data_IF_724847649846
#
_entry.id   IF_724847649846
#
_cell.length_a   1.000
_cell.length_b   1.000
_cell.length_c   1.000
_cell.angle_alpha   90.00
_cell.angle_beta   90.00
_cell.angle_gamma   90.00
#
_symmetry.space_group_name_H-M   'P 1'
#
loop_
_entity.id
_entity.type
_entity.pdbx_description
1 polymer ?
#
# COMPACT_ATOMS: atom_id res chain seq x y z
N UNK A 1 29.42 -5.54 0.43
CA UNK A 1 28.28 -4.98 1.44
C UNK A 1 27.66 -5.73 1.42
N UNK A 2 27.37 -6.27 3.12
CA UNK A 2 26.68 -7.62 3.43
C UNK A 2 25.18 -6.83 3.19
N UNK A 3 24.48 -7.81 2.22
CA UNK A 3 22.65 -7.61 2.19
C UNK A 3 22.67 -8.60 3.22
N UNK A 4 22.28 -7.74 4.94
CA UNK A 4 22.13 -9.07 6.02
C UNK A 4 20.12 -9.24 5.45
N UNK A 5 20.03 -10.05 4.88
CA UNK A 5 18.45 -10.62 5.11
C UNK A 5 17.82 -10.40 5.95
N UNK A 6 17.24 -9.47 6.23
CA UNK A 6 15.92 -9.17 7.37
C UNK A 6 15.28 -9.95 7.33
N UNK A 7 15.31 -10.96 8.21
CA UNK A 7 14.64 -12.04 8.81
C UNK A 7 13.26 -11.59 9.56
N UNK A 8 12.41 -10.89 8.50
CA UNK A 8 11.10 -10.73 9.32
C UNK A 8 10.69 -11.82 9.72
N UNK A 9 9.77 -11.75 11.08
CA UNK A 9 8.74 -12.90 11.62
C UNK A 9 8.28 -13.43 10.95
N UNK A 10 7.82 -14.95 10.85
CA UNK A 10 7.45 -15.79 10.36
C UNK A 10 6.07 -15.71 9.57
N UNK A 11 5.44 -15.25 10.83
CA UNK A 11 3.39 -14.86 11.03
C UNK A 11 3.72 -13.41 10.03
N UNK A 12 4.82 -12.45 9.68
CA UNK A 12 4.30 -11.51 9.17
C UNK A 12 4.45 -11.90 7.49
N UNK A 13 5.05 -12.99 7.42
CA UNK A 13 4.65 -13.19 5.72
C UNK A 13 3.65 -14.31 5.44
N UNK A 14 3.18 -15.05 6.45
CA UNK A 14 2.25 -16.33 6.43
C UNK A 14 0.80 -14.98 6.08
N UNK A 15 0.98 -13.94 7.23
CA UNK A 15 -0.49 -13.27 6.72
C UNK A 15 -0.58 -12.10 6.21
N UNK A 16 0.20 -11.41 5.34
CA UNK A 16 0.44 -10.70 4.55
C UNK A 16 -0.45 -10.67 3.24
N UNK A 17 -0.39 -12.22 2.42
CA UNK A 17 -1.27 -12.40 1.83
C UNK A 17 -2.94 -12.67 2.11
N UNK A 18 -3.32 -12.75 3.37
CA UNK A 18 -4.86 -12.78 4.25
C UNK A 18 -5.06 -12.02 3.59
N UNK A 19 -4.50 -10.85 4.70
CA UNK A 19 -4.65 -8.94 4.52
C UNK A 19 -5.59 -8.28 3.48
N UNK A 20 -4.76 -8.94 1.96
CA UNK A 20 -4.92 -8.23 0.81
C UNK A 20 -6.06 -8.80 0.11
N UNK A 21 -6.84 -10.02 0.23
CA UNK A 21 -7.76 -10.54 0.12
C UNK A 21 -9.18 -10.43 1.01
N UNK A 22 -8.76 -9.86 2.92
CA UNK A 22 -9.99 -10.70 3.76
C UNK A 22 -10.04 -9.37 4.16
N UNK A 23 -9.06 -8.47 4.34
CA UNK A 23 -9.08 -7.35 5.37
C UNK A 23 -8.84 -8.14 6.65
N UNK A 24 -8.60 -9.21 7.15
CA UNK A 24 -8.47 -9.84 8.15
C UNK A 24 -7.37 -10.20 9.25
N UNK A 25 -6.69 -9.64 9.99
CA UNK A 25 -5.58 -10.45 10.37
C UNK A 25 -5.79 -10.98 11.89
N UNK A 26 -6.01 -12.40 11.56
CA UNK A 26 -5.87 -12.93 13.16
C UNK A 26 -4.36 -13.55 13.51
N UNK A 27 -4.19 -13.38 14.53
CA UNK A 27 -3.39 -13.60 15.41
C UNK A 27 -3.15 -14.03 16.33
N UNK A 28 -3.77 -14.89 16.36
CA UNK A 28 -4.37 -15.64 17.80
C UNK A 28 -3.93 -16.95 18.06
N UNK A 29 -3.79 -17.37 19.18
CA UNK A 29 -2.86 -18.62 19.99
C UNK A 29 -1.78 -19.10 19.72
N UNK A 30 -0.87 -18.19 20.59
CA UNK A 30 0.62 -17.74 21.12
C UNK A 30 1.05 -17.97 19.72
N UNK A 31 0.88 -16.95 18.96
CA UNK A 31 2.35 -16.43 18.03
C UNK A 31 3.11 -15.59 18.21
N UNK A 32 4.44 -15.59 18.47
CA UNK A 32 5.20 -14.64 19.47
C UNK A 32 4.92 -13.66 18.75
N UNK A 33 4.09 -12.29 18.99
CA UNK A 33 4.16 -11.03 18.30
C UNK A 33 4.95 -10.07 18.81
N UNK A 34 6.01 -8.87 17.92
CA UNK A 34 6.14 -8.35 18.64
C UNK A 34 5.19 -7.07 17.79
N UNK A 35 4.35 -6.24 18.97
CA UNK A 35 3.63 -5.32 18.06
C UNK A 35 4.86 -4.27 17.38
N UNK A 36 5.57 -4.06 17.61
CA UNK A 36 6.85 -3.25 16.74
C UNK A 36 7.34 -3.59 15.42
N UNK A 37 6.85 -4.85 15.05
CA UNK A 37 7.00 -5.20 13.80
C UNK A 37 6.06 -5.28 12.59
N UNK A 38 4.98 -4.35 13.10
CA UNK A 38 3.72 -3.55 12.21
C UNK A 38 4.55 -2.74 11.66
N UNK A 39 5.25 -1.93 12.04
CA UNK A 39 6.29 -0.93 12.09
C UNK A 39 7.41 -0.95 11.14
N UNK A 40 7.57 -2.59 10.58
CA UNK A 40 8.06 -2.72 9.61
C UNK A 40 7.86 -2.06 8.01
N UNK A 41 8.65 -1.28 6.99
CA UNK A 41 8.63 -0.96 5.88
C UNK A 41 7.82 -2.04 5.23
N UNK A 42 8.25 -3.24 4.97
CA UNK A 42 7.57 -4.08 4.23
C UNK A 42 5.76 -4.48 4.95
N UNK A 43 5.46 -4.26 5.94
CA UNK A 43 3.73 -4.15 7.09
C UNK A 43 3.13 -2.95 6.83
N UNK A 44 3.97 -1.87 6.49
CA UNK A 44 3.28 -0.52 6.63
C UNK A 44 2.06 -0.43 5.42
N UNK A 45 2.52 -1.16 4.23
CA UNK A 45 2.10 -1.18 3.15
C UNK A 45 0.56 -2.07 3.47
N UNK A 46 0.49 -2.73 4.35
CA UNK A 46 -0.96 -3.41 4.52
C UNK A 46 -1.40 -2.96 5.58
N UNK A 47 -1.34 -2.05 6.26
CA UNK A 47 -1.69 -1.21 7.33
C UNK A 47 -3.16 -0.78 7.29
N UNK A 48 -3.71 -0.42 6.15
CA UNK A 48 -4.57 1.05 5.72
C UNK A 48 -5.57 -0.77 5.48
N UNK A 49 -5.08 -1.80 4.82
CA UNK A 49 -5.90 -3.05 4.53
C UNK A 49 -6.92 -3.29 5.54
N UNK A 50 -6.13 -3.44 6.87
CA UNK A 50 -6.69 -4.04 7.83
C UNK A 50 -8.12 -3.97 8.53
N UNK A 51 -9.37 -3.80 8.47
CA UNK A 51 -10.24 -4.26 9.21
C UNK A 51 -10.68 -4.58 10.23
N UNK A 52 -10.18 -5.91 10.57
CA UNK A 52 -10.33 -6.61 11.89
C UNK A 52 -8.99 -7.02 11.82
N UNK A 53 -8.79 -6.52 13.19
CA UNK A 53 -7.14 -7.48 14.23
C UNK A 53 -7.45 -7.89 15.44
N UNK A 54 -7.12 -9.20 15.66
CA UNK A 54 -7.44 -10.40 16.17
C UNK A 54 -5.75 -10.80 16.99
N UNK A 55 -5.60 -10.21 18.31
CA UNK A 55 -4.44 -10.60 19.03
C UNK A 55 -4.25 -11.64 20.20
N UNK A 56 -6.08 -11.88 19.72
CA UNK A 56 -5.83 -12.72 21.00
C UNK A 56 -5.14 -14.72 21.45
N UNK A 57 -5.14 -14.70 22.82
CA UNK A 57 -4.31 -15.55 23.48
C UNK A 57 -2.81 -15.41 23.08
N UNK A 58 -2.32 -14.29 23.45
CA UNK A 58 -0.90 -13.79 23.41
C UNK A 58 -0.65 -13.23 24.47
N UNK A 59 0.90 -13.07 25.15
CA UNK A 59 1.38 -12.35 26.09
C UNK A 59 1.51 -11.62 26.32
N UNK A 60 0.60 -10.22 25.55
CA UNK A 60 0.74 -9.10 24.78
C UNK A 60 0.25 -8.05 26.30
N UNK A 61 0.84 -7.54 26.79
CA UNK A 61 0.89 -6.41 28.11
C UNK A 61 0.19 -4.80 27.58
N UNK A 62 0.36 -4.15 26.51
CA UNK A 62 0.18 -2.72 26.46
C UNK A 62 -0.03 -2.91 24.72
N UNK A 63 -0.70 -2.07 24.19
CA UNK A 63 -0.67 -1.94 22.55
C UNK A 63 0.72 -0.95 22.25
N UNK A 64 1.34 -0.81 22.62
CA UNK A 64 3.17 -0.30 22.63
C UNK A 64 3.41 -0.96 21.67
N UNK A 65 4.04 0.19 20.56
CA UNK A 65 5.00 -0.18 19.36
C UNK A 65 3.36 -0.79 17.91
N UNK A 66 2.25 -0.64 18.55
CA UNK A 66 1.29 -1.08 17.03
C UNK A 66 0.83 0.28 16.75
N UNK A 67 0.87 0.24 15.36
CA UNK A 67 0.91 1.64 14.24
C UNK A 67 -0.63 2.00 14.47
N UNK A 68 -0.99 3.07 14.03
CA UNK A 68 -2.26 3.69 13.93
C UNK A 68 -3.14 3.02 12.64
N UNK A 69 -4.06 2.22 12.98
CA UNK A 69 -5.03 1.98 12.31
C UNK A 69 -6.20 2.63 11.43
N UNK A 70 -6.45 3.18 10.56
CA UNK A 70 -6.97 4.03 9.43
C UNK A 70 -8.49 3.59 10.17
N UNK A 71 -8.21 2.21 9.21
CA UNK A 71 -9.81 1.81 8.71
C UNK A 71 -10.25 0.64 9.76
N UNK A 72 -9.62 0.50 10.59
CA UNK A 72 -9.82 -1.01 12.05
C UNK A 72 -11.58 0.07 11.97
N UNK A 73 -12.00 -1.60 12.11
CA UNK A 73 -13.78 -1.62 12.42
C UNK A 73 -13.83 -2.74 13.27
N UNK A 74 -12.93 -3.60 13.81
CA UNK A 74 -13.06 -4.52 14.99
C UNK A 74 -11.45 -5.23 15.27
N UNK A 75 -11.25 -4.51 16.56
CA UNK A 75 -10.33 -5.07 17.28
C UNK A 75 -10.51 -6.32 18.77
N UNK A 76 -9.78 -7.73 18.42
CA UNK A 76 -10.09 -8.09 19.42
C UNK A 76 -8.41 -8.27 20.47
N UNK A 77 -8.74 -8.84 21.35
CA UNK A 77 -7.91 -9.03 22.38
C UNK A 77 -8.00 -9.71 23.53
N UNK A 78 -8.76 -10.60 23.67
CA UNK A 78 -9.58 -11.50 24.35
C UNK A 78 -8.19 -12.58 24.97
N UNK A 79 -8.10 -12.80 26.08
CA UNK A 79 -7.21 -13.40 27.01
C UNK A 79 -5.44 -13.13 26.58
N UNK A 80 -5.36 -11.90 26.51
CA UNK A 80 -4.08 -10.98 26.63
C UNK A 80 -3.83 -10.49 28.34
N UNK A 81 -2.81 -10.18 28.57
CA UNK A 81 -2.18 -10.01 29.49
C UNK A 81 -2.05 -7.90 29.74
N UNK A 82 -2.87 -7.42 28.59
CA UNK A 82 -2.83 -5.99 28.57
C UNK A 82 -3.51 -5.77 30.01
N UNK A 83 -2.50 -4.40 30.85
CA UNK A 83 -3.09 -4.00 32.09
C UNK A 83 -2.91 -2.49 32.04
N UNK A 84 -2.50 -2.06 30.71
CA UNK A 84 -2.47 0.05 30.86
C UNK A 84 -3.30 -0.29 29.36
N UNK A 85 -3.27 1.10 29.64
CA UNK A 85 -4.02 1.93 28.23
C UNK A 85 -2.87 2.65 27.16
N UNK A 86 -1.71 2.25 27.56
CA UNK A 86 -0.83 2.59 26.66
C UNK A 86 -1.16 2.20 24.88
N UNK A 87 -0.74 3.73 24.55
CA UNK A 87 -0.56 3.40 22.87
C UNK A 87 -2.64 2.90 22.17
N UNK A 88 -3.45 3.36 23.19
CA UNK A 88 -5.15 2.60 22.57
C UNK A 88 -4.83 3.44 21.30
N UNK A 89 -4.59 4.92 21.34
CA UNK A 89 -4.72 5.49 19.97
C UNK A 89 -4.57 4.99 18.96
N UNK A 90 -3.77 3.93 18.79
CA UNK A 90 -3.33 3.08 17.60
C UNK A 90 -4.90 2.71 17.27
N UNK A 91 -5.85 2.20 17.90
CA UNK A 91 -6.82 1.35 17.48
C UNK A 91 -8.38 2.26 17.29
N UNK A 92 -8.08 3.48 17.91
CA UNK A 92 -9.18 4.78 17.93
C UNK A 92 -9.99 4.72 17.26
N UNK A 93 -10.29 4.44 15.57
CA UNK A 93 -11.14 3.60 14.77
C UNK A 93 -12.28 2.67 14.54
N UNK A 94 -11.77 1.74 15.79
CA UNK A 94 -12.67 0.76 16.39
C UNK A 94 -13.98 1.04 16.74
N UNK A 95 -14.91 0.37 15.50
CA UNK A 95 -16.38 0.44 16.11
C UNK A 95 -16.84 -0.46 16.97
N UNK A 96 -15.77 -1.85 16.96
CA UNK A 96 -16.13 -2.81 17.50
C UNK A 96 -14.65 -3.01 18.41
N UNK A 97 -15.00 -3.36 19.92
CA UNK A 97 -13.71 -3.90 20.40
C UNK A 97 -13.74 -5.09 21.70
N UNK A 98 -12.98 -5.81 21.69
CA UNK A 98 -13.07 -6.82 23.26
C UNK A 98 -11.92 -6.88 23.64
N UNK A 99 -12.07 -7.37 25.09
CA UNK A 99 -10.61 -7.05 25.66
C UNK A 99 -10.93 -8.53 27.34
N UNK A 100 -11.68 -8.66 26.68
CA UNK A 100 -12.34 -10.36 28.33
C UNK A 100 -11.21 -11.00 28.04
N UNK A 101 -11.16 -11.35 29.90
CA UNK A 101 -10.37 -12.04 30.59
C UNK A 101 -8.84 -11.39 29.97
N UNK A 102 -8.92 -10.05 30.49
CA UNK A 102 -7.58 -8.91 30.42
C UNK A 102 -7.85 -8.46 31.58
N UNK A 103 -6.25 -8.22 32.18
CA UNK A 103 -6.23 -7.03 33.37
C UNK A 103 -7.00 -5.79 33.26
N UNK A 104 -7.07 -5.53 32.52
CA UNK A 104 -7.66 -3.73 31.93
C UNK A 104 -9.38 -4.45 32.41
N UNK A 105 -9.74 -5.69 31.69
CA UNK A 105 -10.92 -5.70 31.67
C UNK A 105 -11.68 -6.02 33.27
N UNK A 106 -10.83 -5.97 34.26
CA UNK A 106 -11.56 -6.25 35.84
C UNK A 106 -11.44 -4.77 36.49
N UNK A 107 -10.88 -3.67 35.91
CA UNK A 107 -10.59 -2.11 35.71
C UNK A 107 -12.48 -1.49 36.14
N UNK A 108 -12.50 -0.86 37.19
CA UNK A 108 -13.92 -0.56 37.57
C UNK A 108 -14.33 0.21 36.38
N UNK A 109 -13.56 1.69 35.95
CA UNK A 109 -13.83 2.38 35.08
C UNK A 109 -13.21 1.82 32.79
N UNK A 110 -13.26 0.69 33.22
CA UNK A 110 -12.40 0.48 31.89
C UNK A 110 -12.84 0.80 30.78
N UNK A 111 -14.41 0.42 30.67
CA UNK A 111 -15.21 0.65 29.28
C UNK A 111 -15.47 2.42 28.90
N UNK A 112 -15.17 2.98 30.80
CA UNK A 112 -14.97 4.82 30.20
C UNK A 112 -14.05 4.98 29.64
N UNK A 113 -12.78 4.60 30.25
CA UNK A 113 -11.05 4.61 29.34
C UNK A 113 -11.60 4.29 27.75
N UNK A 114 -11.71 3.36 27.33
CA UNK A 114 -11.85 2.85 26.07
C UNK A 114 -12.61 3.52 25.22
N UNK A 115 -13.80 3.98 26.15
CA UNK A 115 -14.99 4.68 25.14
C UNK A 115 -14.36 6.46 24.84
N UNK A 116 -13.46 6.81 25.80
CA UNK A 116 -12.83 8.36 26.13
C UNK A 116 -11.81 8.33 25.18
N UNK A 117 -11.16 7.04 24.34
CA UNK A 117 -10.25 6.84 23.39
C UNK A 117 -11.00 7.31 22.03
N UNK A 118 -11.76 5.96 21.42
CA UNK A 118 -12.20 5.21 20.55
C UNK A 118 -13.48 6.34 20.21
N UNK A 119 -13.98 7.52 21.32
CA UNK A 119 -15.09 8.17 21.39
C UNK A 119 -16.64 7.10 20.43
N UNK A 120 -17.27 8.46 19.95
CA UNK A 120 -18.62 8.19 19.91
C UNK A 120 -18.86 6.93 18.50
N UNK A 121 -17.79 6.82 18.16
CA UNK A 121 -17.69 5.72 16.47
C UNK A 121 -18.14 4.09 17.10
N UNK A 122 -17.75 3.99 18.37
CA UNK A 122 -17.51 3.01 19.11
C UNK A 122 -18.86 2.15 19.69
N UNK A 123 -19.71 1.20 18.84
CA UNK A 123 -20.70 0.93 19.28
C UNK A 123 -21.22 -0.45 20.04
N UNK A 124 -19.96 -1.71 20.59
CA UNK A 124 -19.94 -2.61 21.29
C UNK A 124 -18.70 -2.80 22.20
N UNK A 125 -18.70 -3.07 23.23
CA UNK A 125 -17.51 -3.53 23.88
C UNK A 125 -17.44 -5.05 24.67
N UNK A 126 -16.90 -5.63 24.45
CA UNK A 126 -16.68 -7.18 24.77
C UNK A 126 -18.13 -7.84 24.32
N UNK A 127 -18.39 -7.36 23.37
CA UNK A 127 -20.08 -7.82 22.58
C UNK A 127 -20.84 -7.41 23.36
N UNK A 128 -21.18 -6.23 24.09
CA UNK A 128 -22.21 -5.54 24.92
C UNK A 128 -22.54 -4.01 24.24
N UNK A 129 -23.53 -3.70 23.37
CA UNK A 129 -23.97 -2.48 22.78
C UNK A 129 -23.57 -1.53 24.02
N UNK A 130 -23.10 -0.10 24.19
CA UNK A 130 -22.67 0.87 24.90
C UNK A 130 -23.92 1.36 25.22
N UNK A 131 -23.86 1.66 26.63
CA UNK A 131 -25.28 2.61 27.10
C UNK A 131 -25.34 3.49 26.78
N UNK A 132 -26.34 4.75 27.12
CA UNK A 132 -26.55 5.94 26.87
C UNK A 132 -25.91 6.81 28.17
N UNK A 133 -26.20 6.27 28.55
CA UNK A 133 -26.04 6.82 30.30
C UNK A 133 -24.44 6.96 30.46
N UNK A 134 -23.53 6.03 30.15
CA UNK A 134 -21.97 5.98 29.42
C UNK A 134 -21.70 7.09 28.71
N UNK A 135 -22.26 7.20 27.82
CA UNK A 135 -22.02 8.58 26.73
C UNK A 135 -22.00 10.16 27.63
N UNK A 136 -23.35 10.16 28.33
CA UNK A 136 -23.54 11.21 29.58
C UNK A 136 -22.49 11.32 30.77
N UNK A 137 -22.14 10.59 31.13
CA UNK A 137 -20.91 10.45 32.17
C UNK A 137 -19.21 10.96 31.22
N UNK A 138 -18.78 10.37 30.01
CA UNK A 138 -17.70 10.71 29.29
C UNK A 138 -17.87 12.19 29.02
N UNK A 139 -19.63 13.24 29.18
CA UNK A 139 -19.23 14.20 28.51
C UNK A 139 -18.58 15.31 29.14
N UNK A 140 -18.91 15.00 30.29
CA UNK A 140 -17.99 15.50 31.14
C UNK A 140 -16.33 15.97 31.29
N UNK A 141 -15.78 15.24 30.55
CA UNK A 141 -14.39 14.52 30.46
C UNK A 141 -13.46 15.72 29.60
N UNK A 142 -12.54 16.20 29.42
CA UNK A 142 -11.94 17.20 28.61
C UNK A 142 -11.64 16.56 27.07
N UNK A 143 -11.29 16.70 26.01
CA UNK A 143 -11.12 16.25 24.92
C UNK A 143 -9.59 15.74 24.77
N UNK A 144 -8.84 16.25 25.56
CA UNK A 144 -7.15 15.84 25.40
C UNK A 144 -7.32 14.97 26.82
N UNK A 145 -8.25 14.42 27.52
CA UNK A 145 -7.99 13.42 28.05
C UNK A 145 -7.63 11.96 27.50
N UNK A 146 -8.24 11.89 26.34
CA UNK A 146 -7.98 10.66 25.49
C UNK A 146 -6.23 10.50 24.84
N UNK A 147 -5.86 11.59 25.16
CA UNK A 147 -4.18 11.49 25.14
C UNK A 147 -3.62 11.24 26.52
N UNK A 148 -4.39 11.64 27.64
CA UNK A 148 -3.33 11.28 29.42
C UNK A 148 -3.77 10.08 29.20
N UNK A 149 -5.18 9.11 28.63
CA UNK A 149 -5.10 7.53 28.61
C UNK A 149 -3.94 7.33 27.97
N UNK A 150 -3.85 7.29 26.80
CA UNK A 150 -2.71 7.00 25.71
C UNK A 150 -1.65 6.95 26.32
N UNK A 151 -1.42 7.80 27.19
CA UNK A 151 0.17 7.68 27.84
C UNK A 151 0.16 7.22 29.14
N UNK A 152 -0.76 6.30 29.65
CA UNK A 152 -0.68 5.14 30.86
C UNK A 152 -1.71 5.95 31.59
N UNK A 153 -2.56 6.84 31.99
CA UNK A 153 -3.12 7.48 33.26
C UNK A 153 -4.35 6.48 32.88
N UNK A 154 -5.08 6.24 34.32
CA UNK A 154 -6.31 5.40 34.22
C UNK A 154 -7.08 6.33 34.96
N UNK A 155 -8.22 6.26 34.44
CA UNK A 155 -9.91 7.21 34.35
C UNK A 155 -10.01 6.70 35.87
N UNK A 156 -10.22 8.01 36.45
CA UNK A 156 -11.14 8.48 37.73
C UNK A 156 -12.74 8.57 37.17
N UNK A 157 -13.66 8.04 38.36
CA UNK A 157 -14.62 8.44 37.82
C UNK A 157 -15.58 8.91 39.81
N UNK A 158 -16.00 10.15 39.83
CA UNK A 158 -16.19 11.46 38.81
C UNK A 158 -14.94 12.06 38.29
N UNK A 159 -15.26 12.78 36.78
CA UNK A 159 -13.99 13.37 36.65
C UNK A 159 -13.24 14.26 37.38
N UNK A 160 -12.05 13.96 38.00
CA UNK A 160 -11.08 14.91 38.45
C UNK A 160 -11.12 16.23 38.46
N UNK A 161 -11.10 17.18 38.94
CA UNK A 161 -11.54 19.11 38.40
C UNK A 161 -10.48 19.66 37.94
N UNK A 162 -10.40 20.40 36.86
CA UNK A 162 -9.63 20.79 35.69
C UNK A 162 -8.36 21.23 35.95
N UNK A 163 -8.28 21.72 37.58
CA UNK A 163 -6.71 21.79 38.09
C UNK A 163 -5.66 20.60 38.02
N UNK A 164 -6.73 19.51 38.42
CA UNK A 164 -5.55 17.92 38.70
C UNK A 164 -5.49 17.87 37.27
N UNK A 165 -6.39 18.04 36.60
CA UNK A 165 -6.32 17.18 34.96
C UNK A 165 -5.16 17.99 34.36
N UNK A 166 -4.70 19.25 34.79
CA UNK A 166 -3.72 20.43 33.83
C UNK A 166 -1.98 19.97 34.53
N UNK A 167 -2.22 19.63 35.81
CA UNK A 167 -1.20 18.96 36.77
C UNK A 167 -0.68 17.58 36.19
N UNK A 168 -1.96 16.57 35.66
CA UNK A 168 -1.38 15.60 35.31
C UNK A 168 -1.21 15.68 33.19
N UNK A 169 -1.65 16.78 32.59
CA UNK A 169 -1.11 16.63 31.79
C UNK A 169 -0.05 17.02 31.44
N UNK A 170 0.50 18.60 32.52
CA UNK A 170 2.37 18.83 32.57
C UNK A 170 2.73 17.01 32.88
N UNK A 171 2.49 16.32 33.50
CA UNK A 171 3.24 15.42 34.42
C UNK A 171 3.75 14.52 33.06
N UNK A 172 2.54 13.74 32.22
CA UNK A 172 2.73 13.47 30.66
C UNK A 172 3.09 14.28 30.00
N UNK A 173 3.59 15.04 29.81
CA UNK A 173 4.06 15.97 28.83
C UNK A 173 3.04 16.58 27.63
N UNK A 174 1.84 16.58 27.67
CA UNK A 174 0.57 16.94 26.99
C UNK A 174 0.48 18.53 27.11
N UNK A 175 0.44 19.04 25.93
CA UNK A 175 0.01 20.60 26.04
C UNK A 175 -1.23 19.99 25.76
N UNK A 176 -2.15 21.02 26.95
CA UNK A 176 -3.38 21.35 27.52
C UNK A 176 -3.19 22.81 26.93
N UNK A 177 -4.91 22.15 26.11
CA UNK A 177 -5.12 23.82 25.49
C UNK A 177 -5.28 25.07 26.35
N UNK A 178 -5.82 24.88 27.56
CA UNK A 178 -5.86 25.71 29.02
C UNK A 178 -4.56 26.02 29.18
N UNK A 179 -3.67 26.12 28.83
CA UNK A 179 -2.46 26.47 29.40
C UNK A 179 -1.93 27.91 28.06
N UNK A 180 -2.68 27.85 27.15
CA UNK A 180 -1.92 29.36 26.45
C UNK A 180 -2.59 30.64 27.02
N UNK A 181 -2.99 30.74 28.60
CA UNK A 181 -2.54 31.77 29.13
C UNK A 181 -1.77 32.09 30.39
N UNK A 182 -0.50 32.56 29.66
CA UNK A 182 0.74 33.26 30.12
C UNK A 182 1.89 32.47 30.00
N UNK A 183 2.51 33.02 28.74
CA UNK A 183 3.92 32.81 28.23
C UNK A 183 4.12 34.26 27.27
N UNK A 184 4.26 34.77 27.51
CA UNK A 184 5.20 35.91 26.24
C UNK A 184 4.32 35.46 24.69
N UNK A 185 3.60 37.34 24.66
CA UNK A 185 3.82 37.79 23.53
C UNK A 185 4.85 37.60 22.00
N UNK A 186 4.83 36.56 21.85
CA UNK A 186 5.72 36.44 20.39
C UNK A 186 4.91 35.79 19.33
N UNK A 187 3.77 36.90 18.64
CA UNK A 187 3.25 37.03 17.57
C UNK A 187 4.06 36.09 16.26
N UNK A 188 3.98 35.29 16.70
CA UNK A 188 4.14 33.96 14.95
C UNK A 188 2.72 34.08 14.42
N UNK A 189 2.17 35.27 13.39
CA UNK A 189 1.40 35.15 13.26
C UNK A 189 1.22 34.61 11.61
N UNK A 190 1.12 32.98 11.69
CA UNK A 190 1.86 32.08 10.41
C UNK A 190 0.99 33.03 9.65
N UNK A 191 1.52 34.13 8.51
CA UNK A 191 1.10 34.67 7.87
C UNK A 191 -0.08 33.74 6.65
N UNK A 192 -0.96 33.91 6.21
CA UNK A 192 -1.16 33.10 5.07
C UNK A 192 -0.50 32.45 4.09
N UNK A 193 0.58 33.14 3.67
CA UNK A 193 1.32 33.16 2.63
C UNK A 193 2.53 32.54 3.22
N UNK A 194 2.61 31.96 4.42
CA UNK A 194 3.90 30.99 5.00
C UNK A 194 3.03 29.68 5.11
N UNK A 195 1.79 29.25 5.36
CA UNK A 195 1.29 28.08 4.55
C UNK A 195 0.67 27.79 3.52
N UNK A 196 0.66 28.86 2.60
CA UNK A 196 0.62 28.43 1.27
C UNK A 196 1.70 28.24 0.38
N UNK A 197 2.80 28.62 1.05
CA UNK A 197 4.26 28.34 0.43
C UNK A 197 5.09 27.07 0.95
N UNK A 198 4.61 26.65 2.56
CA UNK A 198 4.88 25.06 2.99
C UNK A 198 4.27 24.25 2.24
N UNK A 199 2.75 24.31 1.64
CA UNK A 199 1.94 23.41 1.13
C UNK A 199 2.49 23.63 -0.35
N UNK A 200 2.75 24.36 -1.01
CA UNK A 200 3.40 24.11 -2.33
C UNK A 200 4.89 24.00 -2.06
N UNK A 201 5.62 23.78 -1.41
CA UNK A 201 6.48 23.22 -1.12
C UNK A 201 6.61 21.24 -1.26
N UNK A 202 5.91 21.07 -0.29
CA UNK A 202 5.20 20.02 0.39
C UNK A 202 4.60 19.11 -1.08
N UNK A 203 3.72 20.05 -2.30
CA UNK A 203 2.96 19.76 -3.00
C UNK A 203 4.11 19.09 -4.54
N UNK A 204 5.20 20.25 -4.41
CA UNK A 204 6.38 19.69 -5.23
C UNK A 204 7.36 18.84 -5.22
N UNK A 205 7.64 18.43 -3.73
CA UNK A 205 8.36 17.36 -3.21
C UNK A 205 7.54 16.26 -3.65
N UNK A 206 6.18 16.89 -3.34
CA UNK A 206 5.36 14.94 -3.50
C UNK A 206 5.51 15.09 -5.01
N UNK A 207 5.76 16.19 -5.90
CA UNK A 207 5.32 15.74 -7.92
C UNK A 207 6.77 15.17 -7.68
N UNK A 208 7.61 15.69 -7.45
CA UNK A 208 9.31 15.61 -7.72
C UNK A 208 9.74 14.01 -7.16
N UNK A 209 8.98 13.57 -5.97
CA UNK A 209 9.18 12.15 -5.72
C UNK A 209 8.31 11.13 -6.54
N UNK A 210 7.22 11.56 -7.12
CA UNK A 210 6.07 10.90 -7.67
C UNK A 210 7.08 10.65 -9.07
N UNK A 211 7.68 11.77 -9.95
CA UNK A 211 8.22 12.19 -11.03
C UNK A 211 9.05 10.66 -11.24
N UNK A 212 10.16 10.07 -10.67
CA UNK A 212 10.66 8.59 -10.97
C UNK A 212 9.76 7.57 -10.79
N UNK A 213 8.75 7.76 -9.66
CA UNK A 213 7.91 6.43 -9.42
C UNK A 213 7.03 6.44 -10.82
N UNK A 214 6.24 7.27 -11.04
CA UNK A 214 5.61 7.38 -12.38
C UNK A 214 6.22 7.06 -13.52
N UNK A 215 7.49 6.91 -13.81
CA UNK A 215 8.20 6.94 -15.27
C UNK A 215 7.25 7.37 -16.29
N UNK A 216 6.79 8.68 -16.42
CA UNK A 216 6.25 9.22 -17.78
C UNK A 216 6.94 8.70 -18.73
N UNK A 217 7.41 7.78 -19.21
CA UNK A 217 7.98 7.16 -20.77
C UNK A 217 7.33 8.44 -21.08
N UNK A 218 8.68 9.34 -21.85
CA UNK A 218 8.18 10.40 -22.92
C UNK A 218 7.39 9.40 -23.82
N UNK A 219 6.14 10.19 -23.95
CA UNK A 219 5.17 9.32 -24.69
C UNK A 219 5.55 8.64 -25.78
N UNK A 220 5.52 7.02 -25.74
CA UNK A 220 6.14 6.73 -26.92
C UNK A 220 5.80 7.14 -28.30
N UNK A 221 6.21 7.99 -29.46
CA UNK A 221 5.62 8.62 -30.30
C UNK A 221 5.94 7.18 -31.48
N UNK A 222 4.96 6.21 -30.78
CA UNK A 222 4.70 4.88 -31.61
C UNK A 222 5.13 5.04 -33.15
N UNK A 223 4.00 6.18 -33.51
CA UNK A 223 3.88 6.12 -35.06
C UNK A 223 5.22 6.82 -35.45
N UNK A 224 6.04 7.62 -34.88
CA UNK A 224 7.38 7.96 -35.59
C UNK A 224 8.39 6.88 -35.64
N UNK A 225 8.50 6.54 -34.34
CA UNK A 225 9.11 5.19 -34.33
C UNK A 225 9.35 3.68 -35.02
N UNK A 226 7.85 4.01 -35.41
CA UNK A 226 7.44 2.79 -36.91
C UNK A 226 7.63 3.48 -37.69
N UNK A 227 7.64 4.58 -38.47
CA UNK A 227 7.82 5.85 -39.67
C UNK A 227 9.06 5.35 -39.46
N UNK A 228 9.80 5.62 -38.77
CA UNK A 228 11.35 4.88 -39.06
C UNK A 228 11.72 3.66 -39.49
N UNK A 229 11.16 2.77 -38.75
CA UNK A 229 11.41 1.29 -39.06
C UNK A 229 11.20 0.84 -40.74
N UNK A 230 9.76 1.33 -40.89
CA UNK A 230 9.69 1.42 -42.18
C UNK A 230 10.63 1.89 -43.17
N UNK A 231 10.75 3.21 -42.97
CA UNK A 231 11.75 3.73 -43.71
C UNK A 231 13.20 3.23 -44.15
N UNK A 232 13.92 2.33 -42.95
CA UNK A 232 14.95 1.53 -42.74
C UNK A 232 14.80 0.33 -43.85
N UNK A 233 13.71 -0.44 -43.41
CA UNK A 233 13.47 -1.70 -44.16
C UNK A 233 13.20 -1.55 -45.76
N UNK A 234 13.03 -0.23 -45.87
CA UNK A 234 12.43 0.27 -47.31
C UNK A 234 14.17 0.44 -48.25
N UNK A 235 14.71 1.38 -47.26
CA UNK A 235 16.35 1.38 -47.49
C UNK A 235 17.39 0.43 -48.28
N UNK A 236 16.64 -0.37 -47.21
CA UNK A 236 17.26 -1.65 -47.27
C UNK A 236 17.05 -2.88 -48.52
N UNK A 237 15.80 -2.15 -48.77
CA UNK A 237 15.20 -2.98 -50.27
C UNK A 237 15.43 -1.84 -51.55
N UNK A 238 16.47 -0.83 -51.57
CA UNK A 238 16.79 -0.10 -52.44
C UNK A 238 15.73 1.32 -52.68
N UNK A 239 14.71 1.00 -51.67
CA UNK A 239 13.35 1.81 -52.45
C UNK A 239 13.95 3.38 -51.21
N UNK A 240 14.05 4.60 -51.73
CA UNK A 240 13.94 5.74 -50.93
C UNK A 240 12.65 6.53 -50.76
N UNK A 241 12.24 6.70 -49.42
CA UNK A 241 11.39 7.53 -49.33
C UNK A 241 11.35 8.52 -48.64
N UNK A 242 11.49 10.00 -49.22
CA UNK A 242 11.71 11.04 -48.33
C UNK A 242 10.18 11.60 -48.34
N UNK A 243 10.15 12.07 -47.05
CA UNK A 243 8.87 12.41 -46.18
C UNK A 243 8.12 14.21 -46.60
N UNK A 244 8.82 14.62 -47.18
CA UNK A 244 8.73 16.31 -48.17
C UNK A 244 7.72 15.96 -49.26
N UNK A 245 7.60 15.22 -49.62
CA UNK A 245 6.12 15.01 -50.69
C UNK A 245 4.37 14.51 -50.05
N UNK A 246 3.95 15.74 -50.51
CA UNK A 246 2.11 15.54 -49.94
C UNK A 246 1.29 14.19 -50.20
N UNK A 247 2.13 13.57 -51.03
CA UNK A 247 1.97 12.25 -52.18
C UNK A 247 2.50 10.93 -51.38
N UNK A 248 2.78 11.29 -50.00
CA UNK A 248 3.89 9.80 -49.71
C UNK A 248 3.31 8.71 -49.64
N UNK A 249 1.77 8.95 -49.06
CA UNK A 249 1.09 7.60 -48.61
C UNK A 249 0.38 6.53 -49.74
N UNK A 250 0.64 7.15 -50.51
CA UNK A 250 -0.02 6.48 -52.04
C UNK A 250 0.84 6.05 -52.82
N UNK A 251 2.52 6.77 -53.03
CA UNK A 251 3.55 5.97 -53.35
C UNK A 251 3.74 4.51 -52.96
N UNK A 252 3.96 4.71 -50.91
CA UNK A 252 4.44 3.81 -50.03
C UNK A 252 3.31 2.70 -50.02
N UNK A 253 2.08 3.05 -50.68
CA UNK A 253 1.08 1.70 -50.43
C UNK A 253 1.27 1.03 -51.65
N UNK A 254 1.50 1.83 -53.12
CA UNK A 254 2.41 1.14 -54.32
C UNK A 254 3.44 0.10 -53.93
N UNK A 255 4.70 0.68 -53.64
CA UNK A 255 5.73 0.42 -53.01
C UNK A 255 5.84 -1.24 -52.38
N UNK A 256 4.56 -1.27 -51.14
CA UNK A 256 4.57 -2.10 -50.16
C UNK A 256 4.03 -3.64 -51.08
N UNK A 257 3.18 -3.20 -52.19
CA UNK A 257 2.43 -4.07 -53.16
C UNK A 257 3.15 -4.99 -53.80
N UNK A 258 4.41 -3.75 -54.49
CA UNK A 258 5.23 -4.36 -55.45
C UNK A 258 5.91 -5.52 -54.90
N UNK A 259 6.44 -5.06 -53.38
CA UNK A 259 7.80 -5.57 -52.56
C UNK A 259 6.84 -7.39 -52.22
N UNK A 260 5.65 -6.77 -51.57
CA UNK A 260 4.76 -8.12 -51.97
C UNK A 260 4.90 -9.10 -52.88
N UNK A 261 4.48 -8.60 -54.41
CA UNK A 261 4.39 -9.30 -55.18
C UNK A 261 5.73 -9.97 -55.48
N UNK A 262 6.89 -9.49 -55.59
CA UNK A 262 7.98 -9.77 -55.57
C UNK A 262 8.66 -11.04 -54.12
N UNK A 263 7.93 -11.15 -53.18
CA UNK A 263 8.30 -11.85 -52.16
C UNK A 263 7.81 -13.23 -52.46
N UNK A 264 6.44 -12.94 -53.14
CA UNK A 264 5.16 -14.21 -53.36
C UNK A 264 5.85 -14.98 -54.66
N UNK A 265 6.78 -13.97 -56.12
CA UNK A 265 6.95 -14.84 -56.97
C UNK A 265 8.67 -15.05 -56.47
N UNK A 266 9.47 -15.22 -55.49
CA UNK A 266 10.77 -15.68 -55.26
C UNK A 266 10.14 -16.77 -54.41
N UNK A 267 9.21 -16.72 -53.45
CA UNK A 267 9.02 -18.12 -53.05
C UNK A 267 8.06 -18.98 -53.70
N UNK A 268 7.52 -18.35 -54.83
CA UNK A 268 7.08 -19.44 -56.19
C UNK A 268 8.05 -20.08 -56.38
N UNK A 269 9.05 -19.32 -56.85
CA UNK A 269 10.24 -20.07 -57.88
C UNK A 269 11.37 -20.64 -56.58
N UNK A 270 11.43 -20.52 -55.34
CA UNK A 270 11.91 -21.53 -54.64
C UNK A 270 11.44 -22.89 -54.51
N UNK A 271 9.73 -22.84 -54.38
CA UNK A 271 9.26 -24.06 -54.15
C UNK A 271 9.27 -25.02 -55.60
N UNK A 272 9.51 -24.18 -57.10
CA UNK A 272 9.98 -24.74 -58.40
C UNK A 272 10.74 -25.12 -58.16
N UNK A 273 11.81 -24.63 -57.87
CA UNK A 273 13.43 -25.46 -57.46
C UNK A 273 13.56 -26.33 -56.86
N UNK A 274 12.96 -26.28 -55.50
CA UNK A 274 12.73 -27.24 -54.63
C UNK A 274 12.40 -28.89 -55.33
N UNK A 275 11.23 -28.74 -56.12
CA UNK A 275 10.52 -29.73 -56.60
C UNK A 275 11.37 -30.48 -58.11
N UNK A 276 12.32 -29.39 -58.45
CA UNK A 276 13.36 -29.66 -59.65
C UNK A 276 14.49 -30.42 -58.60
N UNK A 277 14.66 -30.21 -57.86
CA UNK A 277 15.67 -31.07 -57.51
C UNK A 277 15.28 -31.93 -56.44
N UNK A 278 14.04 -32.33 -56.04
CA UNK A 278 13.73 -33.82 -55.89
C UNK A 278 13.09 -34.98 -57.02
N UNK A 279 12.76 -33.79 -57.91
CA UNK A 279 12.92 -35.15 -59.41
C UNK A 279 14.30 -35.30 -60.06
N UNK A 280 15.20 -34.72 -59.97
CA UNK A 280 16.55 -35.16 -60.53
C UNK A 280 17.00 -35.27 -59.61
N UNK A 281 17.17 -35.98 -58.35
CA UNK A 281 17.46 -36.84 -57.42
C UNK A 281 16.71 -38.19 -57.62
N UNK A 282 15.54 -38.36 -57.79
CA UNK A 282 14.96 -39.72 -58.15
C UNK A 282 15.24 -40.10 -59.62
N UNK A 283 15.04 -39.37 -60.65
CA UNK A 283 16.23 -39.88 -62.00
C UNK A 283 17.62 -40.53 -61.52
N UNK A 284 18.51 -39.68 -61.13
CA UNK A 284 19.93 -40.30 -60.67
C UNK A 284 19.88 -41.48 -60.17
N UNK A 285 19.03 -42.21 -59.20
CA UNK A 285 18.95 -43.01 -57.99
C UNK A 285 18.36 -44.40 -59.20
N UNK A 286 17.51 -44.05 -60.20
CA UNK A 286 17.32 -45.24 -60.94
C UNK A 286 17.91 -45.75 -62.36
N UNK A 287 19.24 -44.45 -62.38
CA UNK A 287 20.02 -45.06 -63.47
C UNK A 287 21.20 -46.05 -63.02
N UNK A 288 21.50 -45.63 -61.40
CA UNK A 288 22.26 -46.59 -60.96
C UNK A 288 22.44 -48.35 -60.82
N UNK A 289 20.92 -48.22 -60.76
CA UNK A 289 20.18 -49.68 -60.85
C UNK A 289 20.11 -50.93 -62.06
N UNK A 290 20.18 -49.85 -63.44
CA UNK A 290 19.95 -50.71 -64.37
C UNK A 290 21.31 -51.67 -65.27
N UNK A 291 22.38 -50.54 -64.68
CA UNK A 291 23.54 -51.38 -65.11
C UNK A 291 24.24 -52.58 -64.29
N UNK A 292 23.04 -53.60 -63.57
CA UNK A 292 23.56 -54.87 -62.81
C UNK A 292 23.14 -55.66 -62.96
N UNK A 293 22.40 -56.45 -63.91
CA UNK A 293 21.96 -57.52 -64.30
C UNK A 293 23.13 -58.51 -64.97
N UNK A 294 22.79 -59.95 -65.27
CA UNK A 294 24.57 -60.71 -65.10
C UNK A 294 24.99 -61.02 -66.16
#
# INVERSE_FOLDING_TARGET
>A
MNSLSETHPIWLTMHTMSITKTSKLLLNNNIQINLNDFSSPYFMTSIPLIKILDISNNEITSLEGLPYLPHLSTFIADDTNISSFLNFKSIKHATKVSFKRTHISKLVNYRMAILLICGKKLISIDGKKIPTSLFEKISHYPKYTSELINRGWMVEYPCPPDNIIDELCITYGIQSASASTSVSSISNEVTFDKIYNEYKSRQQAMFNIAEPIFQIEEKRDIEEELSVAIRQLFYEHGININSTDDNCQEKLLFEVEELCKKAFDKKLLLQTLVEHIKTTKVKTKRKSKSDFIP
#
